data_IF_679408066554
#
_entry.id   IF_679408066554
#
_cell.length_a   1.000
_cell.length_b   1.000
_cell.length_c   1.000
_cell.angle_alpha   90.00
_cell.angle_beta   90.00
_cell.angle_gamma   90.00
#
_symmetry.space_group_name_H-M   'P 1'
#
loop_
_entity.id
_entity.type
_entity.pdbx_description
1 polymer ?
#
# COMPACT_ATOMS: atom_id res chain seq x y z
N UNK A 1 0.00 7.75 -22.88
CA UNK A 1 0.18 7.80 -21.32
C UNK A 1 -0.82 7.87 -20.41
N UNK A 2 -0.38 6.35 -19.47
CA UNK A 2 -1.63 5.83 -18.89
C UNK A 2 -1.37 6.80 -17.87
N UNK A 3 -2.88 6.97 -16.60
CA UNK A 3 -3.16 7.59 -15.56
C UNK A 3 -2.09 6.46 -13.99
N UNK A 4 -2.51 7.12 -13.19
CA UNK A 4 -1.54 6.18 -12.28
C UNK A 4 -2.74 4.90 -11.57
N UNK A 5 -4.15 5.13 -11.96
CA UNK A 5 -4.50 4.07 -12.35
C UNK A 5 -4.58 2.61 -13.16
N UNK A 6 -4.14 3.37 -14.31
CA UNK A 6 -3.58 2.14 -15.70
C UNK A 6 -2.29 1.75 -15.17
N UNK A 7 -1.56 2.26 -14.55
CA UNK A 7 0.16 2.19 -14.10
C UNK A 7 -0.12 1.05 -13.17
N UNK A 8 -1.08 0.97 -12.29
CA UNK A 8 -1.06 -0.08 -10.59
C UNK A 8 -2.05 -1.18 -11.59
N UNK A 9 -2.79 -1.37 -12.57
CA UNK A 9 -3.07 -2.19 -13.42
C UNK A 9 -2.46 -2.84 -13.97
N UNK A 10 -1.08 -2.19 -14.80
CA UNK A 10 -0.47 -2.93 -16.11
C UNK A 10 0.20 -3.37 -15.18
N UNK A 11 0.89 -2.52 -13.76
CA UNK A 11 2.12 -3.17 -12.93
C UNK A 11 1.48 -4.38 -12.27
N UNK A 12 0.23 -4.49 -11.85
CA UNK A 12 -0.65 -5.71 -11.47
C UNK A 12 -0.22 -7.13 -12.62
N UNK A 13 -1.03 -6.38 -13.70
CA UNK A 13 -0.57 -7.67 -14.64
C UNK A 13 0.75 -8.28 -14.95
N UNK A 14 1.61 -7.48 -15.00
CA UNK A 14 2.87 -7.60 -15.01
C UNK A 14 3.60 -8.43 -14.19
N UNK A 15 3.38 -8.03 -13.06
CA UNK A 15 4.12 -8.90 -12.45
C UNK A 15 2.81 -10.23 -11.33
N UNK A 16 1.80 -10.01 -11.53
CA UNK A 16 1.19 -11.29 -10.70
C UNK A 16 -0.09 -12.06 -11.73
N UNK A 17 -0.14 -11.16 -13.18
CA UNK A 17 -1.06 -11.62 -13.48
C UNK A 17 -1.98 -11.41 -13.77
N UNK A 18 -3.03 -11.33 -14.59
CA UNK A 18 -4.41 -11.34 -14.92
C UNK A 18 -4.83 -9.74 -14.03
N UNK A 19 -6.19 -9.78 -13.86
CA UNK A 19 -6.65 -8.37 -13.32
C UNK A 19 -6.82 -8.07 -11.92
N UNK A 20 -6.87 -7.20 -11.60
CA UNK A 20 -6.99 -7.13 -10.02
C UNK A 20 -8.95 -7.00 -9.95
N UNK A 21 -9.02 -7.65 -8.15
CA UNK A 21 -10.56 -7.37 -8.06
C UNK A 21 -10.97 -5.79 -8.19
N UNK A 22 -9.95 -4.93 -7.75
CA UNK A 22 -10.40 -3.60 -7.90
C UNK A 22 -8.84 -2.84 -7.65
N UNK A 23 -9.53 -1.50 -7.78
CA UNK A 23 -8.38 -0.35 -7.46
C UNK A 23 -8.67 0.80 -6.57
N UNK A 24 -8.07 0.55 -5.66
CA UNK A 24 -8.50 1.93 -4.07
C UNK A 24 -7.32 3.08 -4.50
N UNK A 25 -7.89 4.07 -4.08
CA UNK A 25 -7.23 5.44 -4.27
C UNK A 25 -7.05 5.85 -2.91
N UNK A 26 -5.74 6.36 -1.91
CA UNK A 26 -5.39 7.25 -1.07
C UNK A 26 -4.99 8.60 -1.64
N UNK A 27 -5.68 9.89 -1.05
CA UNK A 27 -5.08 10.82 -1.77
C UNK A 27 -3.86 11.40 -1.13
N UNK A 28 -3.08 12.09 -1.41
CA UNK A 28 -2.27 12.53 -0.71
C UNK A 28 -2.39 13.75 -0.02
N UNK A 29 -1.74 14.19 0.87
CA UNK A 29 -2.21 15.34 1.75
C UNK A 29 -0.92 16.17 1.81
N UNK A 30 -1.00 17.44 2.23
CA UNK A 30 -0.12 18.21 2.81
C UNK A 30 -0.44 19.25 3.99
N UNK A 31 0.24 19.35 5.00
CA UNK A 31 -0.04 20.36 6.05
C UNK A 31 0.12 21.46 5.84
N UNK A 32 -0.86 22.22 6.02
CA UNK A 32 -1.03 23.69 6.21
C UNK A 32 -0.31 24.19 7.41
N UNK A 33 -0.85 23.48 8.27
CA UNK A 33 -0.02 23.57 9.66
C UNK A 33 -0.15 22.51 10.38
N UNK A 34 1.01 22.96 11.44
CA UNK A 34 0.96 21.74 12.73
C UNK A 34 2.00 20.44 12.02
N UNK A 35 3.12 20.78 11.49
CA UNK A 35 4.15 19.84 11.09
C UNK A 35 4.59 19.32 12.71
N UNK A 36 4.80 18.45 12.76
CA UNK A 36 5.52 17.50 13.94
C UNK A 36 4.79 17.29 15.23
N UNK A 37 3.53 18.24 15.21
CA UNK A 37 2.86 18.18 16.04
C UNK A 37 2.03 16.49 16.44
N UNK A 38 1.27 16.15 15.51
CA UNK A 38 0.23 15.35 15.44
C UNK A 38 1.10 13.96 16.22
N UNK A 39 2.08 13.86 16.25
CA UNK A 39 3.15 13.15 17.48
C UNK A 39 2.84 13.13 18.52
N UNK A 40 3.00 14.62 19.13
CA UNK A 40 3.15 15.26 19.80
C UNK A 40 1.89 15.90 20.26
N UNK A 41 0.40 15.12 20.45
CA UNK A 41 -0.63 15.80 20.92
C UNK A 41 -1.00 17.01 20.46
N UNK A 42 -0.24 17.42 19.24
CA UNK A 42 -0.60 19.09 18.83
C UNK A 42 -1.11 18.42 17.46
N UNK A 43 -2.34 19.99 17.74
CA UNK A 43 -3.15 20.33 16.08
C UNK A 43 -2.67 19.97 14.93
N UNK A 44 -3.05 19.31 13.74
CA UNK A 44 -2.85 20.20 12.56
C UNK A 44 -3.81 20.16 11.72
N UNK A 45 -3.56 20.46 10.45
CA UNK A 45 -4.57 21.11 9.16
C UNK A 45 -4.04 20.95 8.33
N UNK A 46 -4.42 19.31 7.68
CA UNK A 46 -4.18 18.67 6.36
C UNK A 46 -5.16 18.79 5.23
N UNK A 47 -4.59 19.27 3.82
CA UNK A 47 -5.50 19.84 2.69
C UNK A 47 -5.17 18.25 1.93
N UNK A 48 -6.57 17.33 1.62
CA UNK A 48 -6.06 16.42 0.80
C UNK A 48 -6.04 17.29 -1.03
N UNK A 49 -4.45 16.54 -1.43
CA UNK A 49 -4.23 16.86 -2.87
C UNK A 49 -5.26 16.06 -3.50
N UNK A 50 -5.26 16.82 -5.14
CA UNK A 50 -5.10 15.58 -6.38
C UNK A 50 -4.13 14.84 -6.18
N UNK A 51 -3.98 14.53 -6.43
CA UNK A 51 -2.83 13.05 -6.53
C UNK A 51 -2.60 12.24 -5.50
N UNK A 52 -2.42 11.06 -5.83
CA UNK A 52 -3.04 10.27 -5.09
C UNK A 52 -2.40 8.71 -5.16
N UNK A 53 -2.36 7.61 -3.99
CA UNK A 53 -1.53 6.31 -4.37
C UNK A 53 -2.23 5.48 -4.48
N UNK A 54 -2.10 4.69 -5.57
CA UNK A 54 -3.41 4.00 -5.89
C UNK A 54 -2.78 2.29 -6.06
N UNK A 55 -3.72 1.34 -5.47
CA UNK A 55 -3.67 -0.02 -5.41
C UNK A 55 -4.10 -1.20 -6.14
N UNK A 56 -3.68 -1.57 -6.75
CA UNK A 56 -4.32 -2.72 -7.62
C UNK A 56 -4.15 -3.79 -6.42
N UNK A 57 -5.42 -4.58 -6.51
CA UNK A 57 -5.80 -5.71 -5.00
C UNK A 57 -6.27 -6.42 -5.39
N UNK A 58 -6.02 -8.03 -5.38
CA UNK A 58 -6.56 -9.17 -5.65
C UNK A 58 -6.31 -10.19 -4.47
N UNK A 59 -7.69 -11.05 -3.81
CA UNK A 59 -7.41 -11.78 -2.69
C UNK A 59 -6.82 -12.97 -3.30
N UNK A 60 -5.99 -13.50 -1.93
CA UNK A 60 -5.58 -14.82 -2.57
C UNK A 60 -5.96 -15.52 -1.44
N UNK A 61 -5.96 -17.10 -1.77
CA UNK A 61 -6.64 -18.24 -0.80
C UNK A 61 -5.75 -19.10 -0.19
N UNK A 62 -4.10 -18.62 -0.46
CA UNK A 62 -2.78 -19.36 -0.05
C UNK A 62 -2.41 -18.81 0.74
N UNK A 63 -2.84 -17.87 1.57
CA UNK A 63 -2.42 -16.76 2.99
C UNK A 63 -0.45 -15.79 2.55
N UNK A 64 -0.03 -15.87 1.61
CA UNK A 64 0.48 -14.88 0.43
C UNK A 64 0.33 -13.40 0.56
N UNK A 65 1.06 -12.87 1.24
CA UNK A 65 1.48 -10.94 0.53
C UNK A 65 2.11 -11.27 -0.41
N UNK A 66 1.46 -10.45 -1.38
CA UNK A 66 2.70 -10.23 -2.39
C UNK A 66 2.19 -8.63 -2.83
N UNK A 67 3.51 -8.20 -2.40
CA UNK A 67 3.72 -6.47 -3.24
C UNK A 67 4.12 -6.50 -4.36
N UNK A 68 4.21 -5.49 -5.27
CA UNK A 68 4.65 -4.59 -5.71
C UNK A 68 4.46 -3.13 -6.21
N UNK A 69 5.56 -2.28 -5.95
CA UNK A 69 5.83 -0.88 -6.73
C UNK A 69 5.93 -0.54 -7.75
N UNK A 70 5.32 0.53 -8.70
CA UNK A 70 6.35 1.41 -9.21
C UNK A 70 7.47 1.77 -9.46
N UNK A 71 8.53 1.60 -10.04
CA UNK A 71 10.19 1.96 -9.80
C UNK A 71 10.50 1.10 -8.94
N UNK A 72 10.01 0.43 -8.23
CA UNK A 72 11.09 -0.60 -7.94
C UNK A 72 10.69 -2.15 -8.40
N UNK A 73 11.80 -2.83 -8.42
CA UNK A 73 11.85 -4.02 -9.37
C UNK A 73 11.43 -5.15 -8.74
N UNK A 74 12.12 -5.16 -7.42
CA UNK A 74 11.55 -6.55 -7.01
C UNK A 74 10.15 -6.60 -6.47
N UNK A 75 9.87 -7.75 -6.50
CA UNK A 75 8.56 -7.90 -5.79
C UNK A 75 8.78 -8.70 -4.45
N UNK A 76 8.06 -8.15 -3.37
CA UNK A 76 8.11 -8.49 -1.86
C UNK A 76 7.19 -10.02 -1.53
N UNK A 77 7.62 -11.05 -1.25
CA UNK A 77 6.30 -11.80 -1.02
C UNK A 77 6.68 -12.22 0.90
N UNK A 78 5.17 -12.31 1.18
CA UNK A 78 5.96 -12.88 2.58
C UNK A 78 4.67 -13.50 3.31
N UNK A 79 3.88 -14.66 4.09
CA UNK A 79 3.47 -15.06 4.34
C UNK A 79 2.50 -14.50 5.55
N UNK A 80 1.39 -14.35 5.85
CA UNK A 80 0.71 -13.02 5.91
C UNK A 80 0.85 -13.60 7.91
N UNK A 81 0.80 -14.73 8.33
CA UNK A 81 1.31 -15.01 9.79
C UNK A 81 2.24 -14.77 10.03
N UNK A 82 3.52 -14.59 8.61
CA UNK A 82 4.60 -14.51 9.30
C UNK A 82 5.14 -12.72 9.72
N UNK A 83 4.52 -12.00 9.70
CA UNK A 83 4.36 -10.30 9.01
C UNK A 83 4.39 -9.98 10.76
N UNK A 84 5.65 -9.05 10.63
CA UNK A 84 6.23 -8.59 12.07
C UNK A 84 6.83 -7.61 12.37
N UNK A 85 7.09 -6.46 13.10
CA UNK A 85 7.92 -5.18 13.41
C UNK A 85 9.17 -5.62 12.67
N UNK A 86 9.49 -5.14 11.07
CA UNK A 86 10.69 -5.23 10.73
C UNK A 86 10.38 -6.34 9.54
N UNK A 87 9.52 -7.51 9.26
CA UNK A 87 9.14 -8.23 8.53
C UNK A 87 7.75 -8.11 7.41
N UNK A 88 7.97 -8.36 6.53
CA UNK A 88 9.37 -7.69 5.92
C UNK A 88 9.83 -6.72 5.73
N UNK A 89 10.97 -6.87 5.45
CA UNK A 89 12.35 -5.78 5.74
C UNK A 89 11.95 -4.58 4.27
N UNK A 90 12.57 -3.92 4.22
CA UNK A 90 12.97 -2.40 2.97
C UNK A 90 11.27 -1.86 2.97
N UNK A 91 11.02 -1.67 1.93
CA UNK A 91 9.62 -0.74 1.72
C UNK A 91 8.79 -1.34 1.97
N UNK A 92 8.50 -2.79 1.95
CA UNK A 92 7.44 -3.57 1.60
C UNK A 92 6.85 -4.01 3.41
N UNK A 93 7.47 -3.23 4.14
CA UNK A 93 6.84 -3.25 6.04
C UNK A 93 5.98 -2.14 5.44
N UNK A 94 5.93 -1.23 5.07
CA UNK A 94 4.47 0.02 5.11
C UNK A 94 3.95 -0.71 5.22
N UNK A 95 3.17 -1.07 3.92
CA UNK A 95 2.33 -1.93 3.30
C UNK A 95 1.67 -2.96 4.71
N UNK A 96 2.83 -4.10 4.54
CA UNK A 96 2.51 -5.11 5.28
C UNK A 96 2.23 -4.99 6.76
N UNK A 97 2.50 -3.43 7.71
CA UNK A 97 2.53 -2.99 8.57
C UNK A 97 0.99 -2.59 8.65
N UNK A 98 0.56 -2.57 7.78
CA UNK A 98 -0.90 -2.46 7.83
C UNK A 98 -2.05 -3.91 8.16
N UNK A 99 -1.77 -4.95 7.69
CA UNK A 99 -2.12 -6.29 7.69
C UNK A 99 -1.89 -6.71 9.32
N UNK A 100 -0.38 -6.49 9.30
CA UNK A 100 -0.05 -6.89 10.70
C UNK A 100 -0.77 -5.66 12.12
N UNK A 101 -1.35 -4.73 12.04
CA UNK A 101 -1.77 -4.21 12.61
C UNK A 101 -3.49 -4.75 12.70
N UNK A 102 -4.21 -4.63 11.66
CA UNK A 102 -5.33 -5.88 11.63
C UNK A 102 -5.51 -6.98 12.55
N UNK A 103 -3.91 -7.95 12.45
CA UNK A 103 -4.22 -9.00 13.24
C UNK A 103 -4.26 -8.70 14.89
N UNK A 104 -2.68 -7.77 15.54
CA UNK A 104 -3.04 -6.65 16.21
C UNK A 104 -4.77 -7.08 16.84
N UNK A 105 -5.35 -6.48 16.33
CA UNK A 105 -7.02 -5.91 16.18
C UNK A 105 -7.62 -7.41 16.28
N UNK A 106 -7.29 -8.23 16.07
CA UNK A 106 -7.88 -9.56 16.19
C UNK A 106 -8.94 -9.49 15.16
N UNK A 107 -8.55 -9.37 13.89
CA UNK A 107 -8.88 -9.49 12.48
C UNK A 107 -7.78 -10.52 12.25
N UNK A 108 -8.25 -11.41 11.14
CA UNK A 108 -7.85 -12.19 10.39
C UNK A 108 -7.55 -11.96 8.87
N UNK A 109 -6.60 -10.86 8.19
CA UNK A 109 -6.82 -9.92 6.64
C UNK A 109 -5.98 -11.42 5.80
N UNK A 110 -6.54 -12.06 4.84
CA UNK A 110 -6.08 -12.88 4.03
C UNK A 110 -4.93 -12.27 3.22
N UNK A 111 -4.46 -13.22 2.13
CA UNK A 111 -3.67 -13.03 1.65
C UNK A 111 -3.80 -12.30 0.12
N UNK A 112 -3.16 -11.51 0.00
CA UNK A 112 -3.53 -11.02 -0.98
C UNK A 112 -2.20 -10.34 -1.75
N UNK A 113 -2.44 -9.89 -2.90
CA UNK A 113 -1.58 -9.44 -4.48
C UNK A 113 -2.22 -7.73 -4.28
N UNK A 114 -1.05 -6.89 -4.30
CA UNK A 114 -1.43 -6.09 -4.56
C UNK A 114 -0.13 -4.97 -5.10
N UNK A 115 -0.30 -4.44 -5.75
CA UNK A 115 0.11 -3.56 -6.80
C UNK A 115 0.28 -1.91 -6.64
N UNK A 116 1.15 -0.91 -6.48
CA UNK A 116 0.73 0.31 -6.19
C UNK A 116 1.37 1.14 -7.30
N UNK A 117 0.82 2.26 -7.68
CA UNK A 117 1.50 3.00 -8.34
C UNK A 117 0.87 4.63 -8.02
N UNK A 118 1.72 5.73 -8.02
CA UNK A 118 0.98 6.93 -7.17
C UNK A 118 1.69 8.33 -8.09
N UNK A 119 1.21 8.99 -7.64
CA UNK A 119 1.88 10.40 -8.51
C UNK A 119 1.65 11.60 -7.13
N UNK A 120 1.79 11.07 -5.97
CA UNK A 120 1.71 11.98 -5.05
C UNK A 120 3.52 12.40 -4.68
N UNK A 121 3.73 13.61 -4.71
CA UNK A 121 4.95 14.00 -4.89
C UNK A 121 6.18 13.69 -3.51
N UNK A 122 7.05 13.51 -3.69
CA UNK A 122 8.05 12.92 -2.60
C UNK A 122 8.65 14.09 -1.77
#
# INVERSE_FOLDING_TARGET
>A
MGTPIDSARRLFDDRFGGDPMGVWAAPGRVNLIGEHTDYNNGLVLPIALPQATYAAVRLREDGLLRLASAGIEDTAEVPVDEIAPGTPGTWARYPAGVLWAFRQAGHQPPGLDIAFASDVPI
#
